data_IF_323088426820
#
_entry.id   IF_323088426820
#
_cell.length_a   1.000
_cell.length_b   1.000
_cell.length_c   1.000
_cell.angle_alpha   90.00
_cell.angle_beta   90.00
_cell.angle_gamma   90.00
#
_symmetry.space_group_name_H-M   'P 1'
#
loop_
_entity.id
_entity.type
_entity.pdbx_description
1 polymer ?
#
# COMPACT_ATOMS: atom_id res chain seq x y z
N UNK A 1 8.91 -35.51 -4.84
CA UNK A 1 7.43 -35.62 -4.63
C UNK A 1 7.69 -36.08 -2.98
N UNK A 2 7.93 -35.17 -1.58
CA UNK A 2 7.96 -35.09 -0.61
C UNK A 2 6.40 -35.20 -0.44
N UNK A 3 5.82 -36.35 0.40
CA UNK A 3 4.88 -36.20 0.93
C UNK A 3 4.82 -35.31 2.15
N UNK A 4 3.25 -34.47 1.56
CA UNK A 4 2.71 -33.35 2.81
C UNK A 4 1.86 -34.24 3.99
N UNK A 5 2.56 -34.60 4.83
CA UNK A 5 2.43 -35.45 6.24
C UNK A 5 0.91 -34.49 6.68
N UNK A 6 -0.23 -34.69 6.24
CA UNK A 6 -1.72 -34.59 6.95
C UNK A 6 -1.71 -34.28 8.33
N UNK A 7 -0.70 -33.35 9.45
CA UNK A 7 -0.31 -33.15 10.15
C UNK A 7 -1.49 -32.00 10.85
N UNK A 8 -2.61 -32.60 11.60
CA UNK A 8 -4.06 -31.80 11.89
C UNK A 8 -3.54 -30.47 11.76
N UNK A 9 -3.98 -29.18 11.80
CA UNK A 9 -3.88 -27.53 12.19
C UNK A 9 -4.04 -27.33 13.98
N UNK A 10 -2.66 -26.91 14.19
CA UNK A 10 -3.24 -26.55 15.54
C UNK A 10 -2.74 -25.27 15.90
N UNK A 11 -2.88 -23.82 14.98
CA UNK A 11 -2.43 -22.83 14.85
C UNK A 11 -2.36 -22.25 16.42
N UNK A 12 -3.03 -22.89 17.69
CA UNK A 12 -2.30 -22.04 18.70
C UNK A 12 -1.45 -22.87 19.45
N UNK A 13 -1.48 -24.21 19.13
CA UNK A 13 -0.31 -25.21 19.64
C UNK A 13 1.23 -25.01 18.62
N UNK A 14 1.32 -24.17 17.52
CA UNK A 14 2.40 -24.27 16.66
C UNK A 14 2.21 -22.68 16.82
N UNK A 15 1.76 -21.55 17.63
CA UNK A 15 2.23 -20.01 17.85
C UNK A 15 3.50 -20.41 18.99
N UNK A 16 4.05 -19.86 18.51
CA UNK A 16 5.33 -19.28 20.33
C UNK A 16 5.07 -17.42 20.17
N UNK A 17 6.08 -16.96 20.89
CA UNK A 17 5.51 -15.61 21.67
C UNK A 17 6.46 -14.81 20.25
N UNK A 18 7.32 -15.50 19.53
CA UNK A 18 7.82 -14.88 18.75
C UNK A 18 7.30 -14.36 17.49
N UNK A 19 6.46 -15.86 17.03
CA UNK A 19 5.27 -15.50 16.14
C UNK A 19 4.02 -14.20 16.20
N UNK A 20 4.04 -14.24 17.50
CA UNK A 20 3.13 -13.43 17.89
C UNK A 20 3.78 -11.49 18.38
N UNK A 21 5.11 -11.33 18.25
CA UNK A 21 5.55 -10.05 18.06
C UNK A 21 5.85 -9.83 16.57
N UNK A 22 5.92 -10.66 15.80
CA UNK A 22 6.54 -10.91 14.38
C UNK A 22 5.22 -10.29 13.45
N UNK A 23 3.96 -11.00 13.95
CA UNK A 23 2.78 -10.32 13.72
C UNK A 23 2.47 -9.28 14.05
N UNK A 24 2.64 -8.71 15.11
CA UNK A 24 2.43 -7.46 15.53
C UNK A 24 3.56 -6.15 14.93
N UNK A 25 4.75 -6.50 14.62
CA UNK A 25 5.93 -5.55 14.12
C UNK A 25 5.51 -5.66 12.80
N UNK A 26 5.09 -7.02 11.98
CA UNK A 26 4.39 -6.72 10.56
C UNK A 26 3.41 -5.34 10.36
N UNK A 27 2.22 -5.50 10.92
CA UNK A 27 1.06 -4.88 10.97
C UNK A 27 1.47 -3.96 11.28
N UNK A 28 2.39 -3.61 12.44
CA UNK A 28 2.40 -1.78 12.80
C UNK A 28 3.21 -1.30 11.25
N UNK A 29 4.67 -2.20 11.42
CA UNK A 29 4.98 -1.45 9.91
C UNK A 29 4.16 -0.80 8.58
N UNK A 30 3.51 -2.08 8.52
CA UNK A 30 2.19 -2.00 7.13
C UNK A 30 1.33 -0.28 7.58
N UNK A 31 1.06 -0.50 8.93
CA UNK A 31 -0.41 0.65 9.22
C UNK A 31 1.04 1.71 9.51
N UNK A 32 1.71 2.06 10.60
CA UNK A 32 2.55 3.54 10.36
C UNK A 32 3.09 4.04 9.19
N UNK A 33 3.26 3.20 8.00
CA UNK A 33 3.63 3.79 6.63
C UNK A 33 2.54 4.27 5.81
N UNK A 34 1.73 3.57 5.91
CA UNK A 34 0.65 3.79 5.14
C UNK A 34 -1.36 4.48 5.44
N UNK A 35 -1.31 4.33 6.70
CA UNK A 35 -2.74 4.58 7.31
C UNK A 35 -2.81 6.27 6.84
N UNK A 36 -1.85 7.12 6.82
CA UNK A 36 -1.39 8.33 6.60
C UNK A 36 -2.25 8.85 5.49
N UNK A 37 -1.76 7.65 4.33
CA UNK A 37 -1.88 8.49 2.97
C UNK A 37 -3.23 7.97 3.09
N UNK A 38 -3.82 7.01 3.12
CA UNK A 38 -5.78 6.72 3.55
C UNK A 38 -6.20 7.96 3.74
N UNK A 39 -5.71 8.76 5.01
CA UNK A 39 -6.57 9.77 5.61
C UNK A 39 -6.25 11.03 4.63
N UNK A 40 -5.24 11.09 4.08
CA UNK A 40 -4.60 12.42 3.00
C UNK A 40 -5.57 11.90 1.61
N UNK A 41 -6.02 10.96 1.36
CA UNK A 41 -6.61 10.42 -0.01
C UNK A 41 -8.09 11.16 0.36
N UNK A 42 -8.66 10.39 1.80
CA UNK A 42 -9.95 10.14 2.12
C UNK A 42 -10.21 12.16 2.07
N UNK A 43 -9.54 13.14 2.21
CA UNK A 43 -9.50 14.69 2.92
C UNK A 43 -9.15 15.08 1.40
N UNK A 44 -8.49 14.55 0.92
CA UNK A 44 -8.47 14.95 -1.07
C UNK A 44 -9.59 14.67 -1.55
N UNK A 45 -10.58 13.71 -1.41
CA UNK A 45 -11.70 13.61 -1.65
C UNK A 45 -12.86 13.89 -1.14
N UNK A 46 -12.67 14.60 -0.23
CA UNK A 46 -13.70 15.81 0.95
C UNK A 46 -14.66 14.37 1.65
N UNK A 47 -14.00 13.39 1.55
CA UNK A 47 -15.07 11.72 2.32
C UNK A 47 -15.17 12.68 4.18
N UNK A 48 -16.32 11.89 4.59
CA UNK A 48 -16.81 12.59 5.82
C UNK A 48 -15.88 11.35 6.74
N UNK A 49 -15.61 11.62 7.98
CA UNK A 49 -14.73 10.64 8.85
C UNK A 49 -15.35 9.71 9.25
N UNK A 50 -16.71 9.49 9.05
CA UNK A 50 -17.66 8.00 8.33
C UNK A 50 -17.13 6.84 7.72
N UNK A 51 -17.53 7.75 6.60
CA UNK A 51 -16.54 7.31 5.29
C UNK A 51 -15.01 6.71 5.16
N UNK A 52 -14.26 8.07 5.57
CA UNK A 52 -12.74 6.90 5.70
C UNK A 52 -12.56 6.17 6.78
N UNK A 53 -13.39 6.07 7.92
CA UNK A 53 -13.15 4.99 9.40
C UNK A 53 -13.93 3.77 8.54
N UNK A 54 -14.59 3.58 7.03
CA UNK A 54 -15.50 2.47 6.95
C UNK A 54 -14.67 2.07 5.69
N UNK A 55 -13.76 2.92 4.90
CA UNK A 55 -12.57 2.32 4.33
C UNK A 55 -11.42 1.94 4.64
N UNK A 56 -11.22 2.67 6.11
CA UNK A 56 -9.96 1.69 7.10
C UNK A 56 -10.87 0.67 7.68
N UNK A 57 -11.75 0.12 7.99
CA UNK A 57 -12.13 -0.89 8.21
C UNK A 57 -12.18 -2.12 7.23
N UNK A 58 -12.71 -1.82 5.78
CA UNK A 58 -12.80 -2.75 4.98
C UNK A 58 -11.68 -3.21 4.12
N UNK A 59 -10.64 -2.33 3.98
CA UNK A 59 -9.56 -2.64 3.71
C UNK A 59 -8.87 -3.52 5.05
N UNK A 60 -8.97 -3.50 6.22
CA UNK A 60 -8.37 -4.39 7.36
C UNK A 60 -8.91 -5.35 7.68
N UNK A 61 -10.57 -5.68 7.53
CA UNK A 61 -10.87 -6.75 7.28
C UNK A 61 -10.85 -7.42 6.42
N UNK A 62 -10.44 -7.15 4.99
CA UNK A 62 -10.24 -7.89 4.03
C UNK A 62 -8.06 -8.19 4.35
N UNK A 63 -7.33 -7.19 4.55
CA UNK A 63 -6.19 -8.08 4.65
C UNK A 63 -5.94 -8.85 6.26
N UNK A 64 -6.91 -8.81 6.90
CA UNK A 64 -7.18 -10.22 8.71
C UNK A 64 -7.58 -11.20 7.31
N UNK A 65 -8.62 -11.32 6.81
CA UNK A 65 -9.56 -12.54 6.17
C UNK A 65 -8.26 -13.24 5.52
N UNK A 66 -8.20 -12.72 4.29
CA UNK A 66 -7.06 -13.19 3.68
C UNK A 66 -5.67 -13.45 4.00
N UNK A 67 -5.39 -12.51 4.97
CA UNK A 67 -3.78 -13.14 5.57
C UNK A 67 -4.10 -14.72 6.21
N UNK A 68 -5.69 -14.96 7.48
CA UNK A 68 -5.91 -16.09 7.88
C UNK A 68 -5.97 -16.97 7.40
N UNK A 69 -6.84 -16.69 6.26
CA UNK A 69 -7.16 -17.83 5.73
C UNK A 69 -6.18 -18.77 4.47
N UNK A 70 -5.57 -17.76 4.27
CA UNK A 70 -4.14 -18.05 2.86
C UNK A 70 -3.11 -19.36 3.96
N UNK A 71 -2.89 -18.02 4.90
CA UNK A 71 -2.19 -18.57 5.85
C UNK A 71 -2.26 -20.21 6.30
N UNK A 72 -3.49 -20.39 6.73
CA UNK A 72 -3.83 -21.56 7.03
C UNK A 72 -3.73 -22.40 6.50
N UNK A 73 -5.03 -22.21 5.11
CA UNK A 73 -5.11 -22.86 3.73
C UNK A 73 -3.08 -23.86 3.42
N UNK A 74 -2.53 -22.80 3.15
CA UNK A 74 -1.49 -22.84 2.53
C UNK A 74 0.04 -23.53 3.62
N UNK A 75 -0.26 -23.10 4.81
CA UNK A 75 0.28 -23.33 5.88
C UNK A 75 1.96 -22.67 5.41
N UNK A 76 1.39 -21.49 5.03
CA UNK A 76 2.69 -20.84 4.60
C UNK A 76 2.60 -19.10 5.26
N UNK A 77 3.36 -18.64 6.00
CA UNK A 77 3.54 -17.10 6.31
C UNK A 77 3.34 -16.04 5.12
N UNK A 78 1.62 -16.04 4.73
CA UNK A 78 0.85 -15.31 3.53
C UNK A 78 0.22 -13.91 4.42
N UNK A 79 1.01 -12.74 4.26
CA UNK A 79 0.61 -11.99 4.47
C UNK A 79 0.64 -10.93 3.92
N UNK A 80 -0.93 -10.31 3.79
CA UNK A 80 -1.53 -9.21 2.77
C UNK A 80 -1.52 -8.14 3.74
N UNK A 81 -1.29 -7.13 2.32
CA UNK A 81 -1.39 -5.45 2.98
C UNK A 81 -2.50 -4.50 1.78
N UNK A 82 -2.58 -3.39 2.41
CA UNK A 82 -2.64 -2.13 1.05
C UNK A 82 -2.03 -2.04 0.31
N UNK A 83 -2.50 -1.86 -0.82
CA UNK A 83 -1.42 -1.10 -1.37
C UNK A 83 -1.11 0.73 -0.86
N UNK A 84 -0.44 0.74 -0.85
CA UNK A 84 1.08 2.09 -0.16
C UNK A 84 0.65 2.96 -1.37
N UNK A 85 1.32 2.10 -2.80
CA UNK A 85 1.79 2.88 -3.80
C UNK A 85 -0.08 3.44 -4.16
N UNK A 86 -0.63 2.52 -4.31
CA UNK A 86 -1.97 2.48 -4.62
C UNK A 86 -3.04 3.86 -3.43
N UNK A 87 -2.57 3.86 -2.49
CA UNK A 87 -3.57 5.37 -1.72
C UNK A 87 -2.44 6.21 -1.93
N UNK A 88 -1.08 6.33 -2.07
CA UNK A 88 -0.63 7.77 -2.73
C UNK A 88 -1.16 8.48 -4.27
N UNK A 89 -1.34 6.87 -4.73
CA UNK A 89 -2.42 7.23 -6.39
C UNK A 89 -3.30 8.10 -5.94
N UNK A 90 -4.28 7.81 -5.36
CA UNK A 90 -5.80 8.13 -4.75
C UNK A 90 -5.51 9.82 -3.85
N UNK A 91 -4.45 10.18 -3.46
CA UNK A 91 -4.31 11.26 -3.47
C UNK A 91 -4.09 12.52 -4.28
N UNK A 92 -3.89 11.92 -5.03
CA UNK A 92 -3.63 12.88 -6.65
C UNK A 92 -4.91 12.75 -8.00
N UNK A 93 -5.37 11.34 -7.64
CA UNK A 93 -6.61 11.02 -8.99
C UNK A 93 -7.65 11.42 -7.60
N UNK A 94 -7.79 11.44 -7.22
CA UNK A 94 -9.79 11.41 -6.48
C UNK A 94 -10.21 13.01 -6.50
N UNK A 95 -9.19 14.02 -6.37
CA UNK A 95 -9.71 15.22 -7.51
C UNK A 95 -10.41 15.49 -8.24
N UNK A 96 -11.76 16.02 -8.08
CA UNK A 96 -12.30 16.12 -9.15
C UNK A 96 -13.14 14.75 -9.94
N UNK A 97 -13.46 13.15 -9.12
CA UNK A 97 -14.59 12.59 -9.55
C UNK A 97 -15.33 12.42 -7.90
N UNK A 98 -16.37 11.85 -8.41
CA UNK A 98 -17.00 11.46 -7.05
C UNK A 98 -17.42 10.02 -6.55
N UNK A 99 -17.12 10.21 -5.45
CA UNK A 99 -16.73 8.98 -4.12
C UNK A 99 -17.32 7.78 -5.23
N UNK A 100 -18.83 7.98 -5.85
CA UNK A 100 -19.40 6.58 -6.12
C UNK A 100 -18.43 6.24 -7.32
N UNK A 101 -17.93 7.30 -8.12
CA UNK A 101 -17.14 6.70 -9.24
C UNK A 101 -15.84 6.19 -8.87
N UNK A 102 -15.57 6.73 -7.98
CA UNK A 102 -13.89 6.24 -6.92
C UNK A 102 -14.42 4.63 -7.10
N UNK A 103 -14.99 4.68 -6.15
CA UNK A 103 -15.59 3.19 -5.91
C UNK A 103 -16.24 1.95 -7.17
N UNK A 104 -16.42 2.84 -8.51
CA UNK A 104 -16.40 1.93 -9.25
C UNK A 104 -15.12 1.50 -10.11
N UNK A 105 -14.69 2.79 -10.17
CA UNK A 105 -12.85 2.63 -10.09
C UNK A 105 -12.11 1.04 -9.45
N UNK A 106 -12.61 1.39 -8.01
CA UNK A 106 -12.00 0.12 -7.44
C UNK A 106 -12.70 -1.12 -7.92
N UNK A 107 -13.79 -1.28 -7.89
CA UNK A 107 -13.98 -2.75 -8.11
C UNK A 107 -13.60 -3.14 -9.29
N UNK A 108 -13.56 -2.11 -10.73
CA UNK A 108 -12.91 -2.14 -12.29
C UNK A 108 -11.19 -3.01 -11.75
N UNK A 109 -10.51 -2.18 -10.80
CA UNK A 109 -9.24 -2.85 -10.47
C UNK A 109 -9.59 -4.00 -9.59
N UNK A 110 -10.22 -4.34 -9.26
CA UNK A 110 -10.56 -5.42 -8.08
C UNK A 110 -11.08 -6.76 -9.56
N UNK A 111 -11.70 -6.86 -10.26
CA UNK A 111 -11.92 -7.18 -11.27
C UNK A 111 -11.05 -7.64 -12.48
N UNK A 112 -10.23 -6.52 -12.70
CA UNK A 112 -8.91 -6.84 -13.64
C UNK A 112 -8.07 -7.95 -12.49
N UNK A 113 -7.84 -7.94 -10.68
CA UNK A 113 -6.77 -8.58 -10.57
C UNK A 113 -7.35 -10.07 -10.41
N UNK A 114 -8.78 -10.12 -10.22
CA UNK A 114 -9.48 -11.27 -10.15
C UNK A 114 -9.52 -12.45 -11.47
N UNK A 115 -9.74 -11.32 -12.41
CA UNK A 115 -9.48 -12.56 -13.51
C UNK A 115 -8.01 -12.73 -13.76
N UNK A 116 -7.22 -12.14 -13.64
CA UNK A 116 -5.77 -11.98 -13.78
C UNK A 116 -5.04 -13.36 -12.86
N UNK A 117 -6.04 -13.33 -11.94
CA UNK A 117 -5.41 -15.00 -10.82
C UNK A 117 -6.25 -15.83 -11.50
N UNK A 118 -7.72 -15.73 -11.57
CA UNK A 118 -8.32 -17.05 -12.31
C UNK A 118 -8.14 -17.70 -13.69
N UNK A 119 -7.37 -16.36 -14.56
CA UNK A 119 -6.77 -17.01 -15.72
C UNK A 119 -5.16 -17.62 -15.67
N UNK A 120 -4.80 -17.29 -15.05
CA UNK A 120 -3.34 -17.46 -14.33
C UNK A 120 -2.23 -16.82 -15.44
N UNK A 121 -2.57 -15.68 -15.87
CA UNK A 121 -2.03 -14.48 -16.51
C UNK A 121 -1.00 -13.55 -15.54
N UNK A 122 -1.37 -13.74 -14.33
CA UNK A 122 -0.18 -12.80 -13.55
C UNK A 122 1.01 -12.99 -13.71
N UNK A 123 1.97 -14.27 -14.25
CA UNK A 123 3.15 -14.24 -14.74
C UNK A 123 3.33 -13.67 -16.02
N UNK A 124 2.45 -13.93 -17.13
CA UNK A 124 2.77 -13.25 -18.51
C UNK A 124 2.39 -11.67 -18.83
N UNK A 125 1.10 -11.30 -17.57
CA UNK A 125 0.67 -9.86 -17.76
C UNK A 125 2.35 -9.03 -17.64
N UNK A 126 2.75 -9.14 -15.83
CA UNK A 126 3.86 -8.45 -15.44
C UNK A 126 5.01 -8.75 -16.22
N UNK A 127 5.41 -9.60 -16.72
CA UNK A 127 6.32 -9.78 -18.06
C UNK A 127 6.50 -8.98 -19.05
N UNK A 128 5.28 -8.07 -19.78
CA UNK A 128 4.90 -7.24 -20.70
C UNK A 128 5.11 -5.76 -20.04
N UNK A 129 5.15 -5.40 -18.78
CA UNK A 129 5.24 -4.26 -18.66
C UNK A 129 6.74 -4.01 -18.24
N UNK A 130 7.62 -3.64 -18.78
CA UNK A 130 9.06 -3.42 -18.66
C UNK A 130 8.91 -2.51 -16.70
N UNK A 131 9.85 -3.13 -16.43
CA UNK A 131 10.24 -2.88 -15.09
C UNK A 131 10.81 -1.58 -14.44
N UNK A 132 10.78 -1.13 -15.58
CA UNK A 132 11.97 0.54 -15.56
C UNK A 132 10.42 1.22 -15.53
N UNK A 133 9.44 1.10 -16.55
CA UNK A 133 8.36 2.28 -16.38
C UNK A 133 7.60 2.07 -15.50
N UNK A 134 7.16 0.71 -14.99
CA UNK A 134 6.47 0.34 -13.45
C UNK A 134 6.96 1.35 -12.24
N UNK A 135 8.43 0.99 -12.55
CA UNK A 135 8.88 1.73 -11.11
C UNK A 135 9.36 3.39 -11.23
N UNK A 136 9.33 3.67 -12.56
CA UNK A 136 8.69 5.14 -12.88
C UNK A 136 7.87 6.04 -12.58
N UNK A 137 6.77 5.20 -13.05
CA UNK A 137 5.11 5.34 -12.56
C UNK A 137 5.22 5.78 -10.82
N UNK A 138 5.76 4.20 -10.23
CA UNK A 138 5.85 4.66 -8.96
C UNK A 138 6.67 5.39 -8.21
N UNK A 139 7.87 5.87 -9.04
CA UNK A 139 8.61 6.96 -8.31
C UNK A 139 7.77 8.50 -8.39
N UNK A 140 7.02 8.45 -9.55
CA UNK A 140 6.61 9.79 -10.05
C UNK A 140 5.25 10.50 -8.98
N UNK A 141 4.27 9.06 -8.58
CA UNK A 141 3.38 8.90 -8.32
C UNK A 141 3.60 9.87 -6.97
N UNK A 142 4.91 8.95 -5.94
CA UNK A 142 5.46 9.01 -4.50
C UNK A 142 6.07 10.38 -4.81
N UNK A 143 6.48 10.81 -5.69
CA UNK A 143 7.69 12.08 -6.15
C UNK A 143 6.90 13.12 -5.05
N UNK A 144 5.79 13.24 -5.66
CA UNK A 144 4.76 14.89 -5.23
C UNK A 144 4.22 14.50 -4.19
N UNK A 145 4.21 13.17 -3.44
CA UNK A 145 3.82 13.45 -1.60
C UNK A 145 5.02 13.66 -1.34
N UNK A 146 6.31 12.87 -1.79
CA UNK A 146 7.13 13.13 -0.93
C UNK A 146 8.53 14.25 -0.89
N UNK A 147 7.71 15.28 -1.92
CA UNK A 147 8.00 16.30 -1.57
C UNK A 147 7.39 17.29 -1.08
N UNK A 148 6.15 17.08 -0.74
CA UNK A 148 5.26 18.12 0.39
C UNK A 148 6.04 18.43 1.46
N UNK A 149 6.60 17.27 2.04
CA UNK A 149 7.47 17.92 3.25
C UNK A 149 8.21 19.16 3.66
N UNK A 150 8.99 19.46 2.26
CA UNK A 150 9.75 20.36 2.42
C UNK A 150 9.06 21.72 2.00
N UNK A 151 7.31 21.60 1.32
CA UNK A 151 6.69 22.68 1.63
C UNK A 151 6.03 22.88 2.35
N UNK A 152 5.83 21.89 3.73
CA UNK A 152 5.03 21.76 5.24
C UNK A 152 6.11 22.67 5.80
N UNK A 153 7.67 22.32 5.26
CA UNK A 153 8.50 22.81 6.38
C UNK A 153 8.21 24.67 6.23
N UNK A 154 8.33 25.16 4.95
CA UNK A 154 7.41 26.56 4.87
C UNK A 154 6.72 27.04 5.99
N UNK A 155 5.74 26.54 6.50
CA UNK A 155 4.90 26.50 7.59
C UNK A 155 5.07 26.85 9.34
N UNK A 156 5.44 25.32 9.01
CA UNK A 156 6.19 24.89 10.70
C UNK A 156 7.45 24.24 10.54
N UNK A 157 8.38 25.19 10.29
CA UNK A 157 10.08 24.98 10.12
C UNK A 157 10.51 23.84 11.42
N UNK A 158 10.18 24.07 12.43
CA UNK A 158 10.24 23.92 13.75
C UNK A 158 9.98 22.10 13.91
N UNK A 159 9.29 22.12 13.98
CA UNK A 159 8.01 20.98 13.91
C UNK A 159 9.02 19.76 12.88
N UNK A 160 8.45 20.09 11.27
CA UNK A 160 8.64 19.47 9.98
C UNK A 160 10.30 18.98 9.81
N UNK A 161 11.74 20.16 10.38
CA UNK A 161 12.43 19.64 10.30
C UNK A 161 13.21 18.97 11.52
N UNK A 162 12.70 18.92 12.88
CA UNK A 162 12.80 18.77 13.60
C UNK A 162 12.42 16.55 13.56
N UNK A 163 11.35 16.54 12.65
CA UNK A 163 10.71 14.90 12.10
C UNK A 163 11.47 14.71 11.12
N UNK A 164 12.36 15.22 10.34
CA UNK A 164 13.31 15.31 9.37
C UNK A 164 14.66 15.27 9.52
N UNK A 165 15.11 15.54 10.83
CA UNK A 165 16.12 15.07 11.20
C UNK A 165 16.35 14.08 12.10
N UNK A 166 15.73 13.60 13.15
CA UNK A 166 14.66 12.48 13.70
C UNK A 166 14.67 11.12 12.75
N UNK A 167 14.09 11.31 11.55
CA UNK A 167 14.39 10.23 10.70
C UNK A 167 15.66 9.90 10.20
N UNK A 168 16.60 10.73 9.80
CA UNK A 168 17.54 10.83 9.32
C UNK A 168 18.34 9.71 10.29
N UNK A 169 18.45 10.45 11.47
CA UNK A 169 19.45 10.07 12.54
C UNK A 169 18.95 8.37 13.10
N UNK A 170 17.66 8.28 13.33
CA UNK A 170 17.03 6.81 13.50
C UNK A 170 17.45 5.92 12.29
N UNK A 171 16.89 6.65 11.13
CA UNK A 171 17.59 5.89 9.91
C UNK A 171 18.89 5.03 9.94
N UNK A 172 20.11 5.88 10.26
CA UNK A 172 21.50 5.27 10.18
C UNK A 172 21.51 4.21 11.13
N UNK A 173 21.08 4.73 12.37
CA UNK A 173 21.11 3.69 13.67
C UNK A 173 20.07 2.05 13.32
N UNK A 174 18.75 2.79 13.55
CA UNK A 174 17.40 1.64 13.62
C UNK A 174 16.92 2.20 12.23
N UNK A 175 17.01 1.10 11.20
CA UNK A 175 16.25 1.75 9.70
C UNK A 175 14.51 1.47 10.10
N UNK A 176 14.69 0.70 10.69
CA UNK A 176 12.77 -0.08 10.60
C UNK A 176 12.26 1.01 11.61
N UNK A 177 12.56 1.29 13.05
CA UNK A 177 11.96 2.39 13.41
C UNK A 177 12.10 4.45 12.61
N UNK A 178 12.65 4.48 12.31
CA UNK A 178 12.86 5.77 11.62
C UNK A 178 11.38 6.68 11.40
N UNK A 179 10.57 6.29 10.94
CA UNK A 179 9.03 6.43 10.81
C UNK A 179 8.45 6.77 11.92
N UNK A 180 8.56 5.47 12.30
CA UNK A 180 8.10 5.70 13.75
C UNK A 180 8.27 6.71 14.80
N UNK A 181 9.89 6.69 14.99
CA UNK A 181 10.40 8.23 15.37
C UNK A 181 10.07 9.67 15.55
N UNK A 182 10.21 9.23 14.29
CA UNK A 182 9.41 10.81 13.22
C UNK A 182 8.45 11.04 13.54
N UNK A 183 6.99 10.34 13.77
CA UNK A 183 6.17 10.33 14.18
C UNK A 183 5.98 10.65 16.21
N UNK A 184 6.47 10.06 16.76
CA UNK A 184 6.73 10.28 17.89
C UNK A 184 7.11 11.78 18.11
N UNK A 185 8.00 12.44 17.92
CA UNK A 185 8.59 13.57 18.18
C UNK A 185 7.64 14.13 17.38
N UNK A 186 7.00 14.08 16.09
CA UNK A 186 6.49 14.58 15.51
C UNK A 186 5.67 15.11 16.30
N UNK A 187 4.84 14.01 17.05
CA UNK A 187 3.54 14.54 17.90
C UNK A 187 4.11 15.14 19.71
N UNK A 188 5.22 14.68 19.98
CA UNK A 188 6.01 15.33 21.20
C UNK A 188 5.81 16.68 20.59
N UNK A 189 6.27 17.57 19.91
CA UNK A 189 6.90 18.29 19.44
C UNK A 189 5.43 19.06 18.98
N UNK A 190 4.42 18.91 18.67
CA UNK A 190 3.18 19.43 18.44
C UNK A 190 2.55 19.47 19.36
N UNK A 191 2.12 18.69 20.57
CA UNK A 191 1.93 18.83 21.62
C UNK A 191 2.76 20.38 22.73
N UNK A 192 3.78 20.34 22.97
CA UNK A 192 4.81 21.71 23.75
C UNK A 192 3.97 23.10 22.45
N UNK A 193 3.68 22.81 21.40
CA UNK A 193 3.51 23.79 20.25
C UNK A 193 1.99 24.25 20.39
N UNK A 194 1.20 22.97 21.38
CA UNK A 194 -0.18 23.34 21.67
C UNK A 194 -1.40 23.40 19.99
N UNK A 195 -0.81 22.22 19.44
CA UNK A 195 -1.79 22.12 18.01
C UNK A 195 -2.14 20.59 17.71
N UNK A 196 -2.23 19.81 18.62
CA UNK A 196 -2.80 19.06 19.76
C UNK A 196 -4.32 19.54 19.48
N UNK A 197 -5.57 18.99 18.64
CA UNK A 197 -6.87 18.99 19.19
C UNK A 197 -7.81 17.51 19.15
N UNK A 198 -7.53 17.09 20.63
CA UNK A 198 -8.43 16.14 20.92
C UNK A 198 -9.88 16.02 21.43
N UNK A 199 -10.35 17.31 21.02
CA UNK A 199 -11.56 17.65 21.88
C UNK A 199 -12.76 16.57 20.99
N UNK A 200 -12.41 16.47 19.71
CA UNK A 200 -13.61 15.30 19.20
C UNK A 200 -12.81 13.87 19.33
N UNK A 201 -11.66 13.28 19.82
CA UNK A 201 -11.60 11.85 20.08
C UNK A 201 -12.14 11.37 20.95
N UNK A 202 -13.16 10.11 20.18
CA UNK A 202 -13.85 9.42 21.36
C UNK A 202 -13.20 7.60 20.97
N UNK A 203 -13.07 6.73 21.57
CA UNK A 203 -13.23 5.56 21.65
C UNK A 203 -14.28 4.86 20.67
N UNK A 204 -14.43 4.72 19.32
CA UNK A 204 -15.56 4.31 18.84
C UNK A 204 -15.17 3.27 17.73
N UNK A 205 -15.90 2.05 17.56
CA UNK A 205 -15.79 1.12 16.86
C UNK A 205 -16.59 1.67 15.29
N UNK A 206 -15.71 1.04 14.39
CA UNK A 206 -16.03 1.61 12.66
C UNK A 206 -17.20 0.81 12.15
N UNK A 207 -18.21 1.92 11.80
CA UNK A 207 -19.31 1.48 11.19
C UNK A 207 -19.05 1.23 9.66
N UNK A 208 -19.26 0.07 8.80
CA UNK A 208 -19.35 0.27 7.35
C UNK A 208 -19.94 1.17 6.89
N UNK A 209 -19.73 1.92 6.02
CA UNK A 209 -20.65 2.59 5.32
C UNK A 209 -20.64 2.53 4.13
N UNK A 210 -21.37 1.74 3.33
CA UNK A 210 -22.13 1.54 1.51
C UNK A 210 -21.92 3.06 1.14
N UNK A 211 -21.23 2.53 0.09
CA UNK A 211 -21.48 3.60 -1.20
C UNK A 211 -21.54 3.20 -2.26
N UNK A 212 -22.75 3.73 -2.99
CA UNK A 212 -23.35 2.71 -4.08
C UNK A 212 -21.97 3.37 -5.48
N UNK A 213 -21.69 1.90 -6.09
CA UNK A 213 -20.80 2.25 -7.18
C UNK A 213 -21.41 3.32 -8.55
N UNK A 214 -20.78 3.83 -8.92
CA UNK A 214 -21.11 4.70 -10.33
C UNK A 214 -19.93 4.38 -11.15
N UNK A 215 -20.06 4.00 -11.96
CA UNK A 215 -18.99 3.13 -13.45
C UNK A 215 -18.97 4.66 -14.02
N UNK A 216 -17.66 5.42 -14.16
CA UNK A 216 -17.17 6.32 -15.01
C UNK A 216 -16.40 5.60 -16.23
N UNK A 217 -16.02 6.14 -17.35
CA UNK A 217 -14.79 5.71 -18.23
C UNK A 217 -13.84 6.56 -17.91
N UNK A 218 -13.75 7.62 -17.38
CA UNK A 218 -12.69 8.58 -16.97
C UNK A 218 -12.12 7.82 -15.55
N UNK A 219 -13.01 7.78 -14.64
CA UNK A 219 -12.34 7.21 -13.48
C UNK A 219 -11.80 6.13 -13.28
N UNK A 220 -12.37 5.38 -14.98
CA UNK A 220 -12.06 3.93 -14.86
C UNK A 220 -10.37 4.15 -15.30
N UNK A 221 -10.20 4.77 -16.37
CA UNK A 221 -8.79 4.87 -16.97
C UNK A 221 -8.45 5.18 -16.53
N UNK A 222 -8.51 6.77 -15.49
CA UNK A 222 -7.59 7.25 -14.73
C UNK A 222 -7.48 7.03 -13.33
N UNK A 223 -8.09 6.33 -12.74
CA UNK A 223 -7.64 5.56 -11.37
C UNK A 223 -7.66 3.82 -11.32
N UNK A 224 -8.52 3.08 -12.23
CA UNK A 224 -8.83 1.65 -11.74
C UNK A 224 -7.75 0.72 -12.95
N UNK A 225 -7.15 1.65 -14.04
CA UNK A 225 -6.30 1.09 -14.48
C UNK A 225 -5.01 1.39 -14.29
N UNK A 226 -4.12 2.70 -13.60
CA UNK A 226 -3.35 2.70 -12.60
C UNK A 226 -3.40 2.20 -11.56
N UNK A 227 -4.63 1.79 -10.82
CA UNK A 227 -4.28 1.11 -9.59
C UNK A 227 -4.54 -0.57 -10.01
N UNK A 228 -4.80 -0.78 -10.88
CA UNK A 228 -4.36 -2.58 -11.11
C UNK A 228 -3.19 -2.51 -11.90
N UNK A 229 -2.23 -1.77 -12.24
CA UNK A 229 -0.65 -1.79 -12.83
C UNK A 229 0.01 -2.00 -11.74
N UNK A 230 -0.25 -0.74 -10.49
CA UNK A 230 0.77 -0.49 -9.51
C UNK A 230 0.39 -1.83 -8.30
N UNK A 231 -0.96 -1.81 -8.36
CA UNK A 231 -0.98 -3.83 -7.38
C UNK A 231 0.18 -4.61 -7.80
N UNK A 232 -0.63 -4.93 -9.45
CA UNK A 232 0.44 -6.03 -9.87
C UNK A 232 2.24 -5.49 -9.30
N UNK A 233 2.32 -4.87 -9.63
CA UNK A 233 4.15 -4.38 -9.78
C UNK A 233 4.46 -4.02 -9.09
N UNK A 234 3.98 -3.39 -8.09
CA UNK A 234 4.88 -2.99 -6.70
C UNK A 234 3.82 -3.58 -5.71
N UNK A 235 3.38 -4.51 -5.58
CA UNK A 235 2.48 -5.22 -4.45
C UNK A 235 2.75 -6.45 -4.91
N UNK A 236 2.17 -6.90 -5.60
CA UNK A 236 1.71 -8.83 -5.84
C UNK A 236 2.96 -9.06 -6.29
N UNK A 237 3.53 -8.50 -7.00
CA UNK A 237 4.78 -9.17 -7.91
C UNK A 237 5.74 -9.02 -6.89
N UNK A 238 6.36 -8.20 -5.62
CA UNK A 238 7.37 -8.73 -4.88
C UNK A 238 6.60 -9.17 -3.75
N UNK A 239 5.56 -9.62 -3.62
CA UNK A 239 4.84 -10.50 -2.56
C UNK A 239 5.23 -11.82 -2.34
N UNK A 240 4.70 -12.02 -4.35
CA UNK A 240 4.99 -13.26 -4.31
C UNK A 240 6.32 -13.92 -4.33
N UNK A 241 7.89 -12.73 -5.03
CA UNK A 241 9.22 -13.01 -5.29
C UNK A 241 9.64 -13.07 -3.18
N UNK A 242 8.95 -12.66 -2.33
CA UNK A 242 9.43 -12.66 -1.08
C UNK A 242 9.17 -13.99 -0.87
N UNK A 243 8.33 -14.35 -0.81
CA UNK A 243 7.42 -15.64 -0.65
C UNK A 243 8.47 -16.87 -1.15
N UNK A 244 8.92 -16.56 -2.54
CA UNK A 244 10.04 -17.91 -3.45
C UNK A 244 11.44 -17.77 -2.60
N UNK A 245 11.53 -16.24 -2.43
CA UNK A 245 13.13 -16.21 -2.11
C UNK A 245 13.55 -17.04 -0.89
N UNK A 246 12.25 -16.71 -0.05
CA UNK A 246 11.82 -17.67 1.53
C UNK A 246 11.97 -19.24 1.10
N UNK A 247 11.73 -19.54 0.18
CA UNK A 247 11.83 -20.89 -0.52
C UNK A 247 9.98 -21.35 -0.31
N UNK A 248 9.42 -20.85 0.07
CA UNK A 248 7.76 -21.04 0.07
C UNK A 248 6.95 -20.77 -0.95
N UNK A 249 6.72 -22.42 -1.67
CA UNK A 249 6.31 -22.21 -3.76
C UNK A 249 4.80 -22.59 -3.60
N UNK A 250 4.18 -21.57 -3.31
CA UNK A 250 2.65 -21.53 -3.32
C UNK A 250 2.66 -20.76 -4.67
N UNK A 251 1.60 -21.19 -5.26
CA UNK A 251 0.60 -21.11 -6.29
C UNK A 251 0.34 -19.56 -6.31
N UNK A 252 0.47 -18.51 -7.36
CA UNK A 252 0.34 -17.17 -7.10
C UNK A 252 -1.06 -16.73 -7.66
N UNK A 253 -1.62 -17.41 -8.68
CA UNK A 253 -3.01 -17.57 -9.13
C UNK A 253 -4.13 -17.54 -7.93
N UNK A 254 -3.90 -18.16 -6.84
CA UNK A 254 -5.01 -18.87 -5.99
C UNK A 254 -4.73 -17.60 -5.05
N UNK A 255 -3.76 -17.02 -4.59
CA UNK A 255 -3.48 -15.57 -3.56
C UNK A 255 -4.30 -14.30 -4.24
N UNK A 256 -3.93 -13.90 -5.62
CA UNK A 256 -4.13 -13.15 -6.12
C UNK A 256 -5.42 -12.80 -6.66
N UNK A 257 -6.40 -14.31 -7.22
CA UNK A 257 -7.53 -13.96 -7.15
C UNK A 257 -8.68 -14.33 -5.39
N UNK A 258 -7.96 -14.65 -4.50
CA UNK A 258 -8.40 -14.23 -3.19
C UNK A 258 -8.40 -13.33 -2.81
N UNK A 259 -7.46 -12.38 -2.92
CA UNK A 259 -7.44 -10.79 -2.57
C UNK A 259 -8.18 -10.03 -4.13
N UNK A 260 -8.37 -10.19 -5.00
CA UNK A 260 -9.05 -9.50 -6.38
C UNK A 260 -10.29 -10.00 -5.59
N UNK A 261 -11.00 -10.74 -5.14
CA UNK A 261 -12.28 -11.47 -4.50
C UNK A 261 -12.65 -10.47 -3.47
N UNK A 262 -12.08 -10.46 -2.47
CA UNK A 262 -12.06 -9.92 -1.12
C UNK A 262 -11.88 -8.40 -1.65
N UNK A 263 -11.00 -7.55 -2.41
CA UNK A 263 -11.19 -6.10 -2.69
C UNK A 263 -12.29 -6.09 -3.28
N UNK A 264 -12.83 -6.64 -4.58
CA UNK A 264 -14.76 -6.93 -5.09
C UNK A 264 -15.41 -6.17 -3.97
N UNK A 265 -15.55 -7.17 -2.96
CA UNK A 265 -16.65 -7.44 -2.27
C UNK A 265 -16.49 -6.11 -1.50
N UNK A 266 -15.64 -5.91 -0.67
CA UNK A 266 -15.52 -4.84 0.24
C UNK A 266 -15.41 -3.21 -0.48
N UNK A 267 -14.76 -3.00 -1.92
CA UNK A 267 -15.02 -2.03 -2.41
C UNK A 267 -16.09 -0.97 -2.33
N UNK A 268 -17.81 -1.44 -2.16
CA UNK A 268 -18.48 -0.62 -1.91
C UNK A 268 -18.42 0.23 -0.47
N UNK A 269 -17.19 -0.38 0.39
CA UNK A 269 -17.16 0.04 1.64
C UNK A 269 -15.75 0.68 1.35
N UNK A 270 -15.22 1.02 0.48
CA UNK A 270 -14.27 1.68 0.42
C UNK A 270 -12.74 1.18 -0.16
N UNK A 271 -12.73 -0.23 0.27
CA UNK A 271 -11.29 -0.84 0.10
C UNK A 271 -10.95 -0.61 -1.35
N UNK A 272 -9.89 0.02 -1.34
CA UNK A 272 -9.37 0.32 -2.95
C UNK A 272 -8.34 -1.09 -3.42
N UNK A 273 -7.97 -1.88 -2.65
CA UNK A 273 -6.87 -2.89 -3.06
C UNK A 273 -6.41 -3.75 -1.82
N UNK A 274 -6.56 -4.90 -1.87
CA UNK A 274 -6.11 -6.20 -1.15
C UNK A 274 -4.90 -7.24 -1.89
N UNK A 275 -3.76 -7.17 -1.15
CA UNK A 275 -2.51 -7.19 -2.05
C UNK A 275 -1.64 -7.89 -0.87
N UNK A 276 -0.89 -8.89 -1.83
CA UNK A 276 0.26 -9.45 -1.19
C UNK A 276 1.09 -8.10 -0.62
N UNK A 277 1.48 -8.57 0.61
CA UNK A 277 2.25 -7.84 0.87
C UNK A 277 3.88 -8.40 0.66
N UNK A 278 4.89 -6.96 0.44
CA UNK A 278 6.39 -7.37 0.54
C UNK A 278 7.53 -7.47 1.32
N UNK A 279 7.09 -6.05 2.41
CA UNK A 279 8.01 -5.50 3.10
C UNK A 279 7.65 -6.76 4.67
N UNK A 280 6.13 -6.35 4.96
CA UNK A 280 5.41 -6.95 6.19
C UNK A 280 5.72 -8.58 6.00
N UNK A 281 5.73 -9.53 4.78
CA UNK A 281 5.63 -10.83 4.24
C UNK A 281 7.35 -11.15 4.73
N UNK A 282 7.80 -10.26 4.45
CA UNK A 282 9.70 -10.55 4.66
C UNK A 282 9.81 -10.78 6.18
N UNK A 283 9.28 -10.05 7.06
CA UNK A 283 9.26 -10.35 8.78
C UNK A 283 8.77 -11.41 8.68
N UNK A 284 7.48 -11.46 8.70
CA UNK A 284 6.69 -13.32 8.85
C UNK A 284 7.49 -14.29 8.64
N UNK A 285 8.34 -14.09 7.05
CA UNK A 285 9.02 -15.35 6.88
C UNK A 285 10.18 -15.87 7.54
N UNK A 286 10.99 -14.91 7.81
CA UNK A 286 12.47 -14.59 8.13
C UNK A 286 12.55 -15.56 9.31
N UNK A 287 13.19 -16.13 9.62
CA UNK A 287 13.21 -17.48 11.00
C UNK A 287 13.26 -16.56 12.67
N UNK A 288 13.30 -15.03 12.38
CA UNK A 288 13.10 -14.64 13.94
C UNK A 288 11.27 -15.17 14.00
N UNK A 289 10.81 -14.74 12.89
CA UNK A 289 8.96 -15.07 12.88
C UNK A 289 8.76 -17.00 14.10
N UNK A 290 9.55 -17.25 13.71
CA UNK A 290 9.40 -19.06 14.69
C UNK A 290 10.71 -19.56 14.13
N UNK A 291 11.43 -20.23 15.10
CA UNK A 291 12.30 -21.40 14.87
C UNK A 291 12.05 -22.09 13.50
N UNK A 292 11.18 -22.93 13.79
CA UNK A 292 10.51 -24.29 12.88
C UNK A 292 9.65 -23.33 11.80
N UNK A 293 10.47 -23.44 10.89
CA UNK A 293 9.90 -22.70 9.12
C UNK A 293 8.48 -23.46 9.08
N UNK A 294 7.98 -24.55 9.24
CA UNK A 294 6.44 -25.02 9.55
C UNK A 294 5.59 -24.07 10.11
N UNK A 295 6.24 -23.13 11.17
CA UNK A 295 5.04 -23.30 12.34
C UNK A 295 5.55 -21.54 11.82
N UNK A 296 5.80 -20.65 10.90
CA UNK A 296 5.75 -19.17 10.34
C UNK A 296 4.47 -18.71 10.11
N UNK A 297 3.78 -20.10 9.07
CA UNK A 297 2.32 -19.31 8.81
C UNK A 297 1.54 -18.71 10.47
N UNK A 298 1.74 -18.43 11.73
CA UNK A 298 1.27 -18.33 13.00
C UNK A 298 1.94 -16.75 12.83
N UNK A 299 2.59 -16.35 12.50
CA UNK A 299 3.42 -14.96 12.08
C UNK A 299 2.40 -14.19 11.19
N UNK A 300 1.97 -14.77 10.47
CA UNK A 300 0.69 -14.13 9.52
C UNK A 300 -0.17 -13.94 9.74
N UNK A 301 -0.81 -14.95 10.73
CA UNK A 301 -1.94 -15.33 11.34
C UNK A 301 -2.28 -14.13 12.09
N UNK A 302 -1.34 -14.02 12.96
CA UNK A 302 -1.45 -12.74 13.85
C UNK A 302 -0.89 -11.72 13.35
N UNK A 303 -0.57 -11.08 12.67
CA UNK A 303 -0.44 -10.66 11.62
C UNK A 303 -1.77 -9.81 11.27
N UNK A 304 -2.90 -10.41 10.45
CA UNK A 304 -4.31 -10.79 9.85
C UNK A 304 -4.79 -10.43 11.69
N UNK A 305 -4.97 -11.20 12.84
CA UNK A 305 -5.32 -10.50 13.74
C UNK A 305 -5.37 -9.69 14.49
N UNK A 306 -4.34 -8.98 14.37
CA UNK A 306 -3.92 -7.61 14.66
C UNK A 306 -4.93 -6.52 13.49
N UNK A 307 -4.51 -6.82 12.57
CA UNK A 307 -5.20 -5.99 11.03
C UNK A 307 -6.75 -5.90 11.49
N UNK A 308 -7.60 -7.12 12.08
CA UNK A 308 -8.54 -7.18 12.43
C UNK A 308 -9.15 -6.58 13.55
N UNK A 309 -8.16 -6.46 14.87
CA UNK A 309 -8.70 -5.64 15.75
C UNK A 309 -7.95 -4.03 15.35
N UNK A 310 -7.09 -3.64 14.70
CA UNK A 310 -6.98 -2.07 13.82
C UNK A 310 -8.19 -1.91 13.13
N UNK A 311 -8.86 -2.70 12.49
CA UNK A 311 -9.79 -2.46 11.58
C UNK A 311 -11.19 -2.10 12.59
N UNK A 312 -11.35 -3.29 12.93
CA UNK A 312 -12.72 -2.71 14.26
C UNK A 312 -12.54 -1.39 14.92
N UNK A 313 -10.97 -0.51 15.17
CA UNK A 313 -11.17 0.71 15.64
C UNK A 313 -10.69 2.17 15.06
N UNK A 314 -11.53 1.29 13.71
CA UNK A 314 -10.55 2.36 12.35
C UNK A 314 -11.39 4.05 12.56
N UNK A 315 -12.72 3.90 13.53
CA UNK A 315 -13.05 5.21 13.96
C UNK A 315 -12.43 5.97 14.88
N UNK A 316 -12.26 5.62 15.44
CA UNK A 316 -11.05 6.23 16.87
C UNK A 316 -9.25 6.45 15.63
N UNK A 317 -8.53 5.00 15.37
CA UNK A 317 -7.90 5.76 14.04
C UNK A 317 -7.98 7.43 13.67
N UNK A 318 -9.14 7.60 12.83
CA UNK A 318 -9.33 8.58 12.20
C UNK A 318 -9.52 9.50 13.16
N UNK A 319 -10.34 9.58 14.06
CA UNK A 319 -10.02 10.63 15.61
C UNK A 319 -8.86 10.52 15.98
N UNK A 320 -8.29 9.92 15.61
CA UNK A 320 -6.24 10.34 16.29
C UNK A 320 -5.86 10.81 15.21
N UNK A 321 -5.86 10.66 13.95
CA UNK A 321 -5.30 11.18 12.73
C UNK A 321 -5.87 13.11 12.82
N UNK A 322 -7.09 13.03 12.42
CA UNK A 322 -7.79 13.99 12.81
C UNK A 322 -7.25 15.03 13.88
N UNK A 323 -7.11 14.79 15.03
CA UNK A 323 -6.58 15.24 16.16
C UNK A 323 -5.34 16.11 16.12
N UNK A 324 -4.24 15.47 14.58
CA UNK A 324 -2.64 15.74 14.28
C UNK A 324 -2.27 17.16 13.70
N UNK A 325 -1.84 17.89 13.52
CA UNK A 325 -1.85 19.00 12.59
C UNK A 325 -1.09 18.67 11.46
N UNK A 326 -1.93 19.19 10.31
CA UNK A 326 -1.24 18.89 8.74
C UNK A 326 -0.62 18.73 8.40
N UNK A 327 0.63 19.73 9.07
CA UNK A 327 1.88 19.45 8.14
C UNK A 327 2.82 18.32 9.24
N UNK A 328 2.34 17.75 10.59
CA UNK A 328 2.54 16.33 11.13
C UNK A 328 2.58 15.41 9.93
N UNK A 329 1.05 15.57 9.84
CA UNK A 329 0.75 14.60 8.94
C UNK A 329 0.86 14.51 7.69
N UNK A 330 1.15 15.47 6.61
CA UNK A 330 2.09 15.45 5.86
C UNK A 330 3.57 15.14 5.72
N UNK A 331 4.30 15.21 6.57
CA UNK A 331 6.03 15.11 6.72
C UNK A 331 5.94 13.77 6.98
N UNK A 332 5.09 13.18 7.94
CA UNK A 332 4.88 11.56 8.40
C UNK A 332 5.02 10.83 6.78
N UNK A 333 3.73 11.01 5.93
CA UNK A 333 3.25 10.33 4.81
C UNK A 333 4.76 10.58 3.87
N UNK A 334 5.30 11.58 3.92
CA UNK A 334 6.48 11.83 2.71
C UNK A 334 7.77 10.96 3.21
N UNK A 335 7.98 10.91 5.03
CA UNK A 335 9.11 10.22 5.13
C UNK A 335 8.98 8.62 5.04
N UNK A 336 7.59 8.45 5.08
CA UNK A 336 7.56 7.13 4.84
C UNK A 336 7.55 6.70 3.65
N UNK A 337 7.16 7.48 2.12
CA UNK A 337 7.72 6.65 0.67
C UNK A 337 8.90 7.14 0.74
N UNK A 338 10.16 8.02 1.45
CA UNK A 338 11.01 7.87 0.92
C UNK A 338 11.95 6.68 0.21
N UNK A 339 11.72 5.59 0.97
CA UNK A 339 12.38 4.39 0.89
C UNK A 339 11.76 4.22 -0.33
N UNK A 340 10.59 4.19 -0.72
CA UNK A 340 9.51 3.51 -1.97
C UNK A 340 9.99 4.29 -2.92
N UNK A 341 10.50 5.72 -3.13
CA UNK A 341 10.69 6.61 -3.95
C UNK A 341 12.18 6.25 -4.83
N UNK A 342 13.22 6.19 -3.41
CA UNK A 342 14.70 5.20 -3.62
C UNK A 342 14.34 4.28 -4.77
N UNK A 343 13.69 3.12 -4.33
CA UNK A 343 13.58 2.12 -4.84
C UNK A 343 13.49 2.22 -6.54
N UNK A 344 12.31 2.78 -6.42
CA UNK A 344 11.59 3.09 -7.44
C UNK A 344 12.51 3.90 -8.51
N UNK A 345 13.24 5.09 -8.29
CA UNK A 345 14.28 5.51 -8.68
C UNK A 345 15.18 4.30 -9.16
N UNK A 346 16.05 3.56 -8.49
CA UNK A 346 17.16 2.86 -8.55
C UNK A 346 16.75 1.76 -9.75
N UNK A 347 15.53 1.18 -9.41
CA UNK A 347 15.03 0.31 -10.72
C UNK A 347 14.27 0.83 -12.12
N UNK A 348 13.62 1.94 -12.11
CA UNK A 348 13.61 2.80 -13.34
C UNK A 348 14.75 2.74 -14.55
N UNK A 349 15.98 3.24 -13.25
CA UNK A 349 17.37 3.55 -14.01
C UNK A 349 18.03 2.32 -14.45
N UNK A 350 17.86 1.14 -14.19
CA UNK A 350 18.48 -0.13 -14.26
C UNK A 350 18.88 -0.31 -15.55
N UNK A 351 17.96 -0.62 -16.51
CA UNK A 351 18.14 -0.53 -17.75
C UNK A 351 18.18 0.27 -18.49
N UNK A 352 20.03 0.74 -19.10
CA UNK A 352 20.15 1.90 -19.92
C UNK A 352 19.42 2.23 -21.12
N UNK A 353 18.86 0.92 -21.98
CA UNK A 353 18.07 1.13 -23.54
C UNK A 353 16.59 2.11 -22.40
N UNK A 354 16.23 1.81 -21.60
CA UNK A 354 14.70 1.92 -21.08
C UNK A 354 15.13 3.41 -20.10
N UNK A 355 15.82 3.82 -20.16
CA UNK A 355 15.92 5.17 -19.32
C UNK A 355 15.51 6.41 -19.58
N UNK A 356 15.50 6.65 -20.64
CA UNK A 356 14.36 7.80 -21.23
C UNK A 356 12.96 7.81 -21.11
N UNK A 357 12.72 6.33 -21.70
CA UNK A 357 11.46 6.42 -21.70
C UNK A 357 11.06 6.03 -20.02
N UNK A 358 11.70 5.37 -19.25
CA UNK A 358 11.56 6.15 -17.76
C UNK A 358 11.48 7.30 -17.11
N UNK A 359 12.67 8.04 -17.93
CA UNK A 359 12.40 9.42 -17.41
C UNK A 359 10.93 10.18 -17.66
N UNK A 360 10.64 9.94 -18.92
CA UNK A 360 9.56 10.70 -19.57
C UNK A 360 8.14 9.94 -18.49
N UNK A 361 7.91 8.68 -18.25
CA UNK A 361 7.20 8.31 -17.32
C UNK A 361 7.06 9.02 -15.79
N UNK A 362 7.91 8.91 -15.25
CA UNK A 362 8.67 9.38 -14.25
C UNK A 362 8.18 10.95 -14.42
N UNK A 363 8.64 11.94 -15.31
CA UNK A 363 8.19 13.36 -15.38
C UNK A 363 6.56 13.58 -15.67
N UNK A 364 6.09 12.55 -16.18
CA UNK A 364 4.88 12.94 -16.85
C UNK A 364 3.59 12.78 -15.53
N UNK A 365 4.02 11.49 -15.00
CA UNK A 365 3.05 11.18 -13.77
C UNK A 365 3.45 11.95 -12.64
N UNK A 366 4.72 12.61 -12.22
CA UNK A 366 5.16 13.41 -11.11
C UNK A 366 4.76 14.93 -11.21
N UNK A 367 4.27 15.44 -12.55
CA UNK A 367 3.93 16.41 -13.35
C UNK A 367 2.53 16.66 -12.77
N UNK A 368 1.47 15.59 -12.60
CA UNK A 368 0.29 16.08 -12.27
C UNK A 368 -0.88 16.54 -13.40
N UNK A 369 0.12 16.37 -14.38
CA UNK A 369 -0.80 16.07 -15.68
C UNK A 369 -2.51 15.68 -15.84
N UNK A 370 -3.28 16.50 -15.97
CA UNK A 370 -4.73 15.94 -16.33
C UNK A 370 -5.06 16.16 -17.87
N UNK A 371 -4.87 15.21 -19.14
CA UNK A 371 -5.62 15.92 -19.75
C UNK A 371 -7.09 14.48 -20.58
N UNK A 372 -8.10 15.37 -20.84
CA UNK A 372 -9.32 14.47 -20.95
C UNK A 372 -10.07 13.92 -20.05
N UNK A 373 -9.38 14.56 -18.49
CA UNK A 373 -10.46 14.20 -17.05
C UNK A 373 -9.72 12.63 -16.92
N UNK A 374 -8.63 12.37 -17.45
CA UNK A 374 -7.64 11.35 -17.44
C UNK A 374 -6.53 11.94 -16.47
N UNK A 375 -6.09 11.31 -15.47
CA UNK A 375 -4.54 11.68 -14.11
C UNK A 375 -3.53 11.53 -15.11
N UNK A 376 -2.25 11.87 -14.50
CA UNK A 376 -0.95 11.96 -14.95
C UNK A 376 -0.31 10.61 -14.82
N UNK A 377 -0.95 9.13 -13.82
CA UNK A 377 -0.26 7.91 -14.04
C UNK A 377 -0.79 7.54 -15.67
N UNK A 378 -1.55 7.58 -16.04
CA UNK A 378 -2.29 6.83 -17.42
C UNK A 378 -1.49 7.61 -17.97
N UNK A 379 -1.43 8.60 -18.18
CA UNK A 379 -0.36 9.35 -19.01
C UNK A 379 1.00 9.23 -19.44
N UNK A 380 1.50 8.85 -17.69
CA UNK A 380 2.93 8.79 -17.63
C UNK A 380 3.18 6.95 -18.32
N UNK A 381 2.37 5.84 -18.61
CA UNK A 381 2.39 5.23 -19.12
C UNK A 381 2.19 5.00 -20.59
N UNK A 382 1.16 5.78 -20.89
CA UNK A 382 1.35 6.14 -22.26
C UNK A 382 2.81 6.60 -22.61
N UNK A 383 2.76 7.67 -22.42
CA UNK A 383 4.60 8.78 -22.47
C UNK A 383 5.49 7.38 -22.77
N UNK A 384 5.90 6.64 -21.67
CA UNK A 384 6.79 5.64 -21.82
C UNK A 384 6.71 4.77 -22.56
N UNK A 385 5.58 4.19 -22.93
CA UNK A 385 5.44 2.78 -23.89
C UNK A 385 5.56 3.89 -25.12
N UNK A 386 5.31 4.91 -25.70
CA UNK A 386 5.41 5.55 -26.96
C UNK A 386 6.92 5.95 -27.21
N UNK A 387 7.40 6.34 -26.26
CA UNK A 387 8.77 6.56 -26.24
C UNK A 387 9.44 5.27 -26.27
N UNK A 388 9.72 3.90 -25.80
CA UNK A 388 10.09 2.77 -25.85
C UNK A 388 9.94 2.50 -27.19
N UNK A 389 8.62 2.59 -27.93
CA UNK A 389 8.42 2.12 -29.17
C UNK A 389 9.10 3.01 -30.31
N UNK A 390 8.83 4.31 -29.94
CA UNK A 390 9.77 5.28 -30.81
C UNK A 390 11.30 5.01 -31.04
N UNK A 391 11.76 4.58 -30.20
CA UNK A 391 13.05 4.66 -30.06
C UNK A 391 13.80 3.60 -30.09
N UNK A 392 13.20 2.48 -30.16
CA UNK A 392 13.56 1.04 -30.70
C UNK A 392 12.79 0.67 -32.11
N UNK A 393 12.27 1.68 -33.22
CA UNK A 393 11.67 1.49 -33.87
C UNK A 393 12.79 0.97 -35.35
N UNK A 394 13.89 1.35 -35.55
CA UNK A 394 15.11 0.90 -36.25
C UNK A 394 15.75 0.26 -35.72
N UNK A 395 15.74 -0.78 -34.85
CA UNK A 395 16.52 -1.96 -34.16
C UNK A 395 16.14 -2.92 -34.62
N UNK A 396 14.68 -3.35 -34.98
CA UNK A 396 14.39 -4.85 -35.99
C UNK A 396 14.93 -4.40 -37.46
#
# INVERSE_FOLDING_TARGET
MNEITHTRLRPFADTSPSAIVAGFIAMMTGYTSSLVLMFQAGQAAGLSSGQISSWIWAISIGMAVCSIGLSLRYRTPITIAWSTPGAALLITSLGGVTYGEAIGAYITCALLVTICGLTGSFERLVKKIPASLAAALLAGILFKIGSEIFVAAQHRTGLVLGMFFTYLLVKRLTPRYAVLAALLIGTALSGFMGLLDFSGFHLEVATPVWTTPHFSLAATISIGVPLFVVAMTSQNMPGVAVLRADGYNVPASPLITTTGIASLLLAPFGSHGINLAAISAAICTGPHAHEDRNKRYTAAVWCGIFYGIAGVFGATLAALFAALPKELVLSIAALALFGSIINGLSIAMTEVKEREAALITFMVTASGLTLFSIGSAFWGIVAGVLTLLILNWRKA
#
